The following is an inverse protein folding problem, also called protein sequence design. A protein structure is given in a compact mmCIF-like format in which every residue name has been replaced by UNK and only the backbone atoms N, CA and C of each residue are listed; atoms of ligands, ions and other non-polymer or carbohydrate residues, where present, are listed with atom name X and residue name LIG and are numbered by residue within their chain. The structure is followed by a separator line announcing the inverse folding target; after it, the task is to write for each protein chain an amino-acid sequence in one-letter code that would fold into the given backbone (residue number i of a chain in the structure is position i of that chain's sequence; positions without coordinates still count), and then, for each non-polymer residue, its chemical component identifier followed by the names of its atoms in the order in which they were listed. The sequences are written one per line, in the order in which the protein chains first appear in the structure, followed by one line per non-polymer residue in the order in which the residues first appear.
data_IF_072708092776
#
_entry.id   IF_072708092776
#
_cell.length_a   1.000
_cell.length_b   1.000
_cell.length_c   1.000
_cell.angle_alpha   90.00
_cell.angle_beta   90.00
_cell.angle_gamma   90.00
#
_symmetry.space_group_name_H-M   'P 1'
#
loop_
_entity.id
_entity.type
_entity.pdbx_description
1 polymer ?
#
# COMPACT_ATOMS: atom_id res chain seq x y z
N UNK A 1 31.70 62.29 8.65
CA UNK A 1 32.69 61.45 7.88
C UNK A 1 32.24 60.46 8.38
N UNK A 2 32.10 59.57 7.19
CA UNK A 2 31.64 58.15 7.29
C UNK A 2 32.42 56.71 7.15
N UNK A 3 33.41 56.20 8.14
CA UNK A 3 34.38 55.24 7.99
C UNK A 3 33.47 54.16 7.30
N UNK A 4 34.41 53.74 6.20
CA UNK A 4 33.93 52.02 5.55
C UNK A 4 34.81 51.09 6.41
N UNK A 5 34.83 50.35 6.64
CA UNK A 5 35.52 48.55 7.35
C UNK A 5 35.09 47.68 6.22
N UNK A 6 36.05 47.59 5.88
CA UNK A 6 35.87 45.93 4.82
C UNK A 6 36.56 45.13 6.00
N UNK A 7 36.02 44.38 6.18
CA UNK A 7 36.91 42.90 6.93
C UNK A 7 37.42 42.01 5.72
N UNK A 8 38.29 41.54 5.60
CA UNK A 8 38.67 40.19 4.96
C UNK A 8 38.78 39.36 5.52
N UNK A 9 38.30 38.21 5.41
CA UNK A 9 38.41 36.50 6.50
C UNK A 9 38.77 35.74 5.49
N UNK A 10 40.57 35.44 5.75
CA UNK A 10 40.78 34.22 4.63
C UNK A 10 40.39 32.93 5.76
N UNK A 11 39.50 32.07 5.54
CA UNK A 11 39.64 30.86 5.79
C UNK A 11 40.26 29.95 5.57
N UNK A 12 40.67 29.47 6.42
CA UNK A 12 41.82 27.81 6.09
C UNK A 12 40.66 26.93 6.34
N UNK A 13 40.87 26.15 5.24
CA UNK A 13 40.44 24.81 4.56
C UNK A 13 40.30 23.53 5.71
N UNK A 14 40.29 23.72 6.47
CA UNK A 14 40.04 22.15 7.52
C UNK A 14 39.72 21.10 6.92
N UNK A 15 40.39 20.49 6.21
CA UNK A 15 40.10 19.02 5.45
C UNK A 15 39.30 18.38 6.56
N UNK A 16 37.87 18.11 6.26
CA UNK A 16 36.78 17.29 6.69
C UNK A 16 37.37 15.97 7.29
N UNK A 17 37.72 15.46 7.74
CA UNK A 17 37.55 14.39 8.20
C UNK A 17 36.83 13.54 8.48
N UNK A 18 36.23 12.93 7.54
CA UNK A 18 34.74 11.90 7.85
C UNK A 18 34.90 11.55 8.71
N UNK A 19 33.25 11.66 9.65
CA UNK A 19 32.86 11.10 11.17
C UNK A 19 33.40 9.71 10.90
N UNK A 20 34.02 8.94 11.96
CA UNK A 20 34.48 7.52 12.12
C UNK A 20 32.99 6.82 12.11
N UNK A 21 31.80 7.35 12.62
CA UNK A 21 30.34 6.73 12.37
C UNK A 21 29.93 6.40 10.36
N UNK A 22 30.11 7.40 9.63
CA UNK A 22 29.88 7.43 8.09
C UNK A 22 30.18 6.67 7.29
N UNK A 23 31.61 7.14 7.87
CA UNK A 23 32.70 5.70 6.85
C UNK A 23 32.42 4.31 7.55
N UNK A 24 32.11 4.19 8.62
CA UNK A 24 31.81 2.78 8.92
C UNK A 24 30.44 2.08 8.63
N UNK A 25 29.20 3.47 8.54
CA UNK A 25 28.03 2.72 7.62
C UNK A 25 28.00 2.71 6.02
N UNK A 26 29.04 3.51 5.49
CA UNK A 26 29.62 3.51 3.71
C UNK A 26 30.06 1.91 3.77
N UNK A 27 31.31 1.03 5.20
CA UNK A 27 31.56 -0.58 5.04
C UNK A 27 30.41 -1.40 5.05
N UNK A 28 29.54 -0.96 6.32
CA UNK A 28 28.55 -2.13 6.21
C UNK A 28 27.67 -2.18 4.82
N UNK A 29 27.15 -0.85 3.84
CA UNK A 29 26.50 -1.46 2.95
C UNK A 29 27.37 -1.86 1.73
N UNK A 30 28.46 -1.63 1.55
CA UNK A 30 29.24 -2.30 0.73
C UNK A 30 29.82 -3.61 0.93
N UNK A 31 29.79 -4.15 2.00
CA UNK A 31 29.76 -5.65 2.44
C UNK A 31 28.48 -6.46 2.04
N UNK A 32 27.56 -5.49 2.57
CA UNK A 32 26.08 -5.67 2.23
C UNK A 32 25.69 -5.95 0.49
N UNK A 33 26.13 -5.12 0.11
CA UNK A 33 26.31 -5.46 -1.91
C UNK A 33 27.22 -6.18 -2.42
N UNK A 34 28.29 -6.31 -1.52
CA UNK A 34 28.81 -7.63 -2.09
C UNK A 34 28.38 -8.82 -1.65
N UNK A 35 27.76 -8.90 -0.49
CA UNK A 35 27.61 -10.17 -0.20
C UNK A 35 26.02 -10.57 -1.18
N UNK A 36 25.34 -9.16 -1.40
CA UNK A 36 24.07 -9.84 -2.65
C UNK A 36 24.78 -9.71 -3.99
N UNK A 37 26.07 -9.02 -4.47
CA UNK A 37 26.42 -9.46 -5.45
C UNK A 37 27.67 -10.71 -5.61
N UNK A 38 27.49 -11.14 -4.82
CA UNK A 38 28.79 -12.51 -4.49
C UNK A 38 28.71 -13.56 -6.03
N UNK A 39 27.53 -13.83 -5.91
CA UNK A 39 27.28 -14.94 -7.03
C UNK A 39 27.00 -14.43 -8.23
N UNK A 40 26.52 -13.03 -8.51
CA UNK A 40 25.83 -12.51 -10.08
C UNK A 40 26.91 -11.99 -10.48
N UNK A 41 27.56 -10.95 -9.58
CA UNK A 41 28.52 -10.20 -10.45
C UNK A 41 29.95 -9.76 -9.40
N UNK A 42 30.85 -11.12 -9.56
CA UNK A 42 31.91 -11.81 -8.77
C UNK A 42 33.11 -10.38 -8.83
N UNK A 43 32.63 -9.74 -9.98
CA UNK A 43 34.71 -8.66 -9.77
C UNK A 43 33.71 -7.25 -9.08
N UNK A 44 32.39 -7.03 -9.31
CA UNK A 44 31.67 -5.76 -8.64
C UNK A 44 32.00 -6.02 -6.90
N UNK A 45 31.27 -7.36 -6.87
CA UNK A 45 31.48 -7.71 -5.28
C UNK A 45 32.92 -7.82 -4.68
N UNK A 46 33.63 -8.30 -5.44
CA UNK A 46 35.51 -8.72 -5.06
C UNK A 46 35.78 -6.67 -4.76
N UNK A 47 35.27 -5.89 -5.98
CA UNK A 47 35.46 -4.08 -5.68
C UNK A 47 34.83 -3.78 -4.62
N UNK A 48 33.71 -3.93 -4.00
CA UNK A 48 33.10 -3.59 -2.71
C UNK A 48 33.72 -4.06 -1.37
N UNK A 49 33.95 -5.38 -1.71
CA UNK A 49 34.95 -5.80 -0.60
C UNK A 49 36.59 -5.21 -0.21
N UNK A 50 36.79 -5.24 -1.23
CA UNK A 50 38.56 -4.55 -1.19
C UNK A 50 38.24 -3.16 -0.65
N UNK A 51 36.73 -2.09 -1.09
CA UNK A 51 36.82 -0.59 -0.68
C UNK A 51 36.21 -0.85 0.46
N UNK A 52 35.57 -1.23 1.18
CA UNK A 52 35.34 -1.70 2.92
C UNK A 52 36.72 -2.34 3.03
N UNK A 53 37.40 -3.05 2.89
CA UNK A 53 38.70 -3.35 3.39
C UNK A 53 39.80 -2.52 3.68
N UNK A 54 39.63 -1.66 2.94
CA UNK A 54 40.63 -0.15 2.80
C UNK A 54 40.04 0.72 3.97
N UNK A 55 38.84 1.22 3.83
CA UNK A 55 38.43 2.37 4.88
C UNK A 55 38.01 1.54 6.41
N UNK A 56 38.16 -0.30 6.52
CA UNK A 56 38.58 -0.40 7.87
C UNK A 56 39.76 0.24 8.62
N UNK A 57 40.83 -0.25 7.55
CA UNK A 57 41.90 -0.34 7.91
C UNK A 57 42.46 1.31 7.85
N UNK A 58 41.72 2.45 7.13
CA UNK A 58 41.94 3.75 7.13
C UNK A 58 41.39 4.41 8.70
N UNK A 59 40.36 3.68 8.99
CA UNK A 59 39.83 4.05 10.19
C UNK A 59 40.04 3.34 11.71
N UNK A 60 40.83 2.08 11.39
CA UNK A 60 41.34 1.46 12.48
C UNK A 60 42.91 2.09 12.59
N UNK A 61 43.44 3.00 11.50
CA UNK A 61 44.79 3.46 11.66
C UNK A 61 44.52 5.56 12.36
N UNK A 62 43.34 5.99 11.96
CA UNK A 62 43.33 7.32 12.15
C UNK A 62 42.31 7.35 13.36
N UNK A 63 41.10 6.34 14.22
CA UNK A 63 40.61 5.80 15.74
C UNK A 63 40.78 4.77 16.10
N UNK A 64 42.14 4.24 16.48
CA UNK A 64 42.10 3.01 16.68
C UNK A 64 41.43 2.08 17.94
N UNK A 65 40.64 3.28 19.15
CA UNK A 65 39.81 3.28 20.20
C UNK A 65 38.18 3.12 19.82
N UNK A 66 37.92 3.76 18.38
CA UNK A 66 36.71 3.73 17.67
C UNK A 66 36.30 2.19 17.41
N UNK A 67 35.27 1.35 18.27
CA UNK A 67 35.08 0.25 17.80
C UNK A 67 35.38 -0.87 17.37
N UNK A 68 36.76 -0.63 18.23
CA UNK A 68 37.70 -1.93 17.46
C UNK A 68 37.56 -3.37 17.37
N UNK A 69 36.73 -4.04 17.99
CA UNK A 69 35.95 -5.11 18.46
C UNK A 69 35.40 -5.61 17.07
N UNK A 70 34.41 -4.16 17.02
CA UNK A 70 33.90 -4.43 15.77
C UNK A 70 34.39 -4.37 14.46
N UNK A 71 35.11 -3.07 13.87
CA UNK A 71 36.34 -3.12 13.33
C UNK A 71 36.97 -4.53 12.85
N UNK A 72 37.36 -5.34 13.53
CA UNK A 72 38.11 -6.45 13.77
C UNK A 72 37.40 -7.23 13.43
N UNK A 73 36.28 -7.66 13.81
CA UNK A 73 35.18 -8.84 13.33
C UNK A 73 34.84 -8.55 12.17
N UNK A 74 34.88 -6.84 11.39
CA UNK A 74 34.35 -7.13 9.87
C UNK A 74 35.76 -7.18 9.19
N UNK A 75 36.69 -6.72 9.79
CA UNK A 75 38.26 -7.07 8.78
C UNK A 75 38.16 -8.73 8.54
N UNK A 76 38.08 -9.39 9.72
CA UNK A 76 37.95 -10.74 9.77
C UNK A 76 37.05 -11.69 8.55
N UNK A 77 35.79 -10.96 8.70
CA UNK A 77 35.02 -11.64 7.79
C UNK A 77 35.35 -11.26 6.16
N UNK A 78 35.86 -10.03 5.96
CA UNK A 78 36.53 -9.75 4.69
C UNK A 78 38.07 -10.61 4.33
N UNK A 79 38.64 -10.94 5.27
CA UNK A 79 39.62 -12.02 5.18
C UNK A 79 38.97 -13.51 4.85
N UNK A 80 37.73 -13.73 5.00
CA UNK A 80 37.43 -14.96 4.67
C UNK A 80 36.98 -14.87 3.06
N UNK A 81 36.63 -13.71 2.90
CA UNK A 81 35.38 -13.93 1.47
C UNK A 81 36.46 -13.28 0.79
N UNK A 82 37.40 -12.53 0.42
CA UNK A 82 38.04 -12.07 -0.65
C UNK A 82 39.30 -13.28 -1.05
N UNK A 83 39.79 -13.93 -0.54
CA UNK A 83 40.83 -14.76 -0.97
C UNK A 83 40.39 -16.00 -2.01
N UNK A 84 38.81 -16.64 -1.36
CA UNK A 84 38.09 -17.72 -2.13
C UNK A 84 37.79 -17.15 -3.81
N UNK A 85 37.53 -15.58 -3.19
CA UNK A 85 36.74 -14.72 -4.38
C UNK A 85 37.60 -14.61 -5.39
N UNK A 86 38.75 -14.15 -5.29
CA UNK A 86 40.02 -14.04 -6.02
C UNK A 86 40.77 -15.24 -6.72
N UNK A 87 40.86 -16.29 -6.02
CA UNK A 87 40.59 -17.99 -7.06
C UNK A 87 39.78 -17.60 -7.47
N UNK A 88 38.20 -17.70 -7.58
CA UNK A 88 37.37 -17.88 -8.37
C UNK A 88 37.71 -17.15 -9.71
N UNK A 89 38.25 -15.79 -9.81
CA UNK A 89 38.65 -14.50 -10.38
C UNK A 89 39.66 -15.11 -11.39
N UNK A 90 40.61 -15.91 -10.75
CA UNK A 90 41.65 -16.36 -11.25
C UNK A 90 42.66 -15.30 -11.99
N UNK A 91 42.96 -14.14 -10.55
CA UNK A 91 43.51 -12.91 -10.30
C UNK A 91 44.98 -13.04 -9.59
N UNK A 92 46.25 -13.12 -10.34
CA UNK A 92 47.14 -13.49 -9.80
C UNK A 92 47.35 -12.59 -8.16
N UNK A 93 47.60 -13.57 -7.10
CA UNK A 93 47.87 -12.69 -5.70
C UNK A 93 49.41 -12.44 -5.96
N UNK A 94 49.57 -11.09 -5.74
CA UNK A 94 51.14 -10.22 -5.42
C UNK A 94 50.97 -11.12 -4.54
N UNK A 95 51.61 -11.97 -3.85
CA UNK A 95 52.15 -12.81 -2.77
C UNK A 95 53.39 -11.34 -2.36
N UNK A 96 53.20 -10.81 -1.92
CA UNK A 96 54.05 -9.93 -0.75
C UNK A 96 54.70 -10.79 0.08
N UNK A 97 55.62 -11.52 -0.32
CA UNK A 97 56.52 -12.27 0.46
C UNK A 97 58.38 -12.30 0.51
N UNK A 98 58.80 -11.37 0.89
CA UNK A 98 60.29 -11.15 0.63
C UNK A 98 60.82 -12.30 0.71
N UNK A 99 62.24 -12.39 0.10
CA UNK A 99 63.14 -12.58 0.02
C UNK A 99 63.19 -14.71 0.10
N UNK A 100 64.04 -15.06 -1.59
CA UNK A 100 65.04 -15.45 -1.77
C UNK A 100 66.23 -15.43 -2.98
N UNK A 101 67.02 -15.23 -2.80
CA UNK A 101 67.96 -14.73 -3.91
C UNK A 101 68.03 -15.38 -5.19
N UNK A 102 67.92 -14.74 -6.27
CA UNK A 102 67.67 -15.25 -7.90
C UNK A 102 69.45 -15.96 -8.12
N UNK A 103 69.33 -16.99 -8.46
CA UNK A 103 70.67 -17.52 -9.28
C UNK A 103 71.39 -16.75 -10.44
N UNK A 104 72.42 -16.62 -10.80
CA UNK A 104 72.94 -15.18 -11.11
C UNK A 104 72.47 -15.45 -12.97
N UNK A 105 71.65 -15.06 -13.69
CA UNK A 105 71.41 -14.60 -14.49
C UNK A 105 72.78 -14.44 -15.54
N UNK A 106 73.34 -15.00 -16.61
CA UNK A 106 73.96 -14.70 -17.44
C UNK A 106 73.57 -13.25 -18.35
N UNK A 107 74.22 -12.44 -18.21
CA UNK A 107 73.63 -11.65 -19.04
C UNK A 107 74.64 -11.11 -20.32
N UNK A 108 73.95 -12.13 -20.96
CA UNK A 108 74.17 -12.02 -22.61
C UNK A 108 74.31 -10.15 -22.66
N UNK A 109 75.29 -9.36 -22.86
CA UNK A 109 75.37 -8.23 -23.42
C UNK A 109 74.66 -8.35 -25.05
N UNK A 110 73.50 -7.89 -24.56
CA UNK A 110 73.01 -7.05 -25.86
C UNK A 110 73.44 -5.83 -26.23
N UNK A 111 74.15 -5.67 -27.37
CA UNK A 111 74.71 -5.07 -28.47
C UNK A 111 73.08 -3.53 -28.32
N UNK A 112 73.54 -2.03 -28.51
CA UNK A 112 72.82 -0.77 -28.31
C UNK A 112 72.34 -0.89 -29.74
N UNK A 113 72.54 -1.82 -31.00
CA UNK A 113 71.18 -2.09 -32.24
C UNK A 113 70.23 -2.96 -31.74
N UNK A 114 70.51 -3.45 -30.75
CA UNK A 114 69.62 -5.01 -30.08
C UNK A 114 68.58 -4.14 -29.38
N UNK A 115 68.69 -3.34 -28.80
CA UNK A 115 68.05 -2.69 -27.43
C UNK A 115 67.09 -1.82 -28.40
N UNK A 116 67.85 -1.07 -29.58
CA UNK A 116 66.51 0.14 -30.27
C UNK A 116 65.54 -0.83 -31.45
N UNK A 117 66.14 -2.07 -31.30
CA UNK A 117 65.21 -3.13 -32.37
C UNK A 117 64.23 -3.36 -31.14
N UNK A 118 64.12 -3.45 -29.96
CA UNK A 118 63.35 -4.29 -28.63
C UNK A 118 62.68 -2.86 -28.32
N UNK A 119 63.00 -1.23 -28.67
CA UNK A 119 62.12 -0.74 -28.54
C UNK A 119 61.00 -0.46 -28.97
N UNK A 120 62.05 -0.11 -30.49
CA UNK A 120 60.77 0.11 -31.21
C UNK A 120 59.95 -0.96 -31.99
N UNK A 121 59.81 -2.34 -31.30
CA UNK A 121 58.59 -2.93 -31.72
C UNK A 121 57.87 -3.45 -30.33
N UNK A 122 58.22 -2.64 -29.27
CA UNK A 122 57.45 -2.35 -27.98
C UNK A 122 56.77 -0.81 -28.20
N UNK A 123 57.41 -0.17 -28.51
CA UNK A 123 56.40 1.02 -29.17
C UNK A 123 55.52 0.74 -30.19
N UNK A 124 55.74 -0.24 -31.27
CA UNK A 124 54.61 -0.58 -32.06
C UNK A 124 53.26 -1.38 -31.44
N UNK A 125 53.77 -2.30 -30.67
CA UNK A 125 52.77 -3.42 -29.87
C UNK A 125 52.09 -2.35 -28.92
N UNK A 126 52.96 -1.51 -28.36
CA UNK A 126 51.96 -0.15 -27.75
C UNK A 126 50.68 0.21 -28.14
N UNK A 127 51.13 0.82 -29.20
CA UNK A 127 50.42 1.35 -30.78
C UNK A 127 49.06 0.33 -31.28
N UNK A 128 49.63 -1.10 -31.01
CA UNK A 128 48.87 -1.91 -31.28
C UNK A 128 47.49 -1.53 -30.29
N UNK A 129 47.75 -2.42 -28.99
CA UNK A 129 47.20 -2.34 -27.79
C UNK A 129 46.41 -1.00 -27.75
N UNK A 130 46.74 0.20 -27.77
CA UNK A 130 45.53 1.21 -28.12
C UNK A 130 44.82 1.02 -28.68
N UNK A 131 45.54 0.68 -29.99
CA UNK A 131 44.18 0.80 -30.92
C UNK A 131 43.35 -0.29 -30.61
N UNK A 132 43.58 -1.02 -29.98
CA UNK A 132 42.75 -2.75 -29.67
C UNK A 132 41.91 -2.03 -28.47
N UNK A 133 42.15 -1.67 -27.46
CA UNK A 133 41.64 -0.95 -26.64
C UNK A 133 40.92 -0.09 -27.05
N UNK A 134 40.88 0.87 -28.00
CA UNK A 134 39.64 1.60 -28.59
C UNK A 134 38.74 1.01 -28.96
N UNK A 135 38.82 0.03 -30.09
CA UNK A 135 37.76 -1.05 -30.14
C UNK A 135 36.88 -1.40 -29.57
N UNK A 136 37.95 -1.98 -28.59
CA UNK A 136 36.90 -2.73 -27.43
C UNK A 136 35.77 -1.55 -26.61
N UNK A 137 36.23 -0.47 -26.68
CA UNK A 137 35.49 0.66 -25.67
C UNK A 137 34.46 1.00 -26.84
N UNK A 138 34.62 1.22 -28.23
CA UNK A 138 33.69 1.23 -29.15
C UNK A 138 32.78 0.47 -29.03
N UNK A 139 33.31 -0.88 -29.18
CA UNK A 139 32.88 -1.85 -29.46
C UNK A 139 31.40 -2.28 -28.20
N UNK A 140 31.86 -2.19 -27.04
CA UNK A 140 31.15 -2.03 -25.81
C UNK A 140 30.10 -0.66 -25.53
N UNK A 141 30.74 0.33 -25.63
CA UNK A 141 29.62 1.31 -25.89
C UNK A 141 28.73 0.93 -27.21
N UNK A 142 28.87 0.81 -27.65
CA UNK A 142 27.81 0.36 -29.14
C UNK A 142 26.72 -1.12 -28.70
N UNK A 143 27.05 -2.07 -28.32
CA UNK A 143 26.41 -3.24 -27.30
C UNK A 143 26.12 -2.60 -25.84
N UNK A 144 26.44 -2.10 -25.43
CA UNK A 144 25.76 -1.09 -24.03
C UNK A 144 24.69 -0.20 -25.01
N UNK A 145 25.03 0.31 -26.09
CA UNK A 145 23.58 1.32 -26.90
C UNK A 145 22.82 0.81 -26.88
N UNK A 146 23.17 -0.64 -28.01
CA UNK A 146 21.76 -1.35 -28.16
C UNK A 146 21.16 -2.50 -27.33
N UNK A 147 21.87 -2.60 -25.80
CA UNK A 147 21.05 -3.88 -25.10
C UNK A 147 20.61 -2.54 -23.98
N UNK A 148 20.74 -1.14 -24.33
CA UNK A 148 19.69 -0.09 -23.85
C UNK A 148 18.37 0.45 -24.54
N UNK A 149 18.85 -0.29 -25.61
CA UNK A 149 17.74 0.10 -27.11
C UNK A 149 17.04 -0.77 -27.03
N UNK A 150 17.12 -2.17 -26.78
CA UNK A 150 16.52 -3.41 -26.55
C UNK A 150 15.56 -3.44 -25.33
N UNK A 151 15.52 -2.63 -24.35
CA UNK A 151 14.92 -2.65 -22.87
C UNK A 151 13.68 -2.84 -23.36
N UNK A 152 12.57 -3.62 -23.23
CA UNK A 152 11.44 -3.93 -23.13
C UNK A 152 10.54 -2.42 -22.61
N UNK A 153 10.03 -2.34 -23.33
CA UNK A 153 8.93 -1.21 -22.86
C UNK A 153 8.40 -1.09 -21.78
N UNK A 154 7.85 -2.20 -21.46
CA UNK A 154 7.32 -2.10 -20.07
C UNK A 154 8.06 -1.81 -18.85
N UNK A 155 9.48 -2.10 -18.96
CA UNK A 155 10.33 -1.59 -18.25
C UNK A 155 10.85 -0.19 -18.30
N UNK A 156 10.20 0.90 -18.96
CA UNK A 156 10.66 2.05 -19.25
C UNK A 156 10.16 2.80 -17.95
N UNK A 157 10.74 3.44 -16.93
CA UNK A 157 10.20 4.33 -15.58
C UNK A 157 8.99 4.87 -15.90
N UNK A 158 9.02 5.47 -17.66
CA UNK A 158 7.78 6.75 -17.74
C UNK A 158 7.01 6.45 -17.89
N UNK A 159 6.75 4.91 -18.59
CA UNK A 159 5.51 3.63 -18.55
C UNK A 159 5.16 2.89 -17.52
N UNK A 160 5.56 2.48 -16.72
CA UNK A 160 6.01 2.03 -15.18
C UNK A 160 4.89 3.16 -14.46
N UNK A 161 5.26 4.33 -14.29
CA UNK A 161 4.80 5.44 -13.92
C UNK A 161 3.28 6.23 -14.43
N UNK A 162 2.68 5.64 -15.89
CA UNK A 162 1.57 6.31 -16.27
C UNK A 162 0.88 4.60 -15.74
N UNK A 163 1.01 3.66 -15.75
CA UNK A 163 0.46 2.35 -15.29
C UNK A 163 0.06 2.37 -13.98
N UNK A 164 1.05 3.18 -12.75
CA UNK A 164 0.87 3.72 -11.63
C UNK A 164 0.07 4.28 -11.65
N UNK A 165 0.17 5.21 -12.20
CA UNK A 165 -1.55 6.85 -12.12
C UNK A 165 -2.39 6.18 -12.78
N UNK A 166 -2.86 5.02 -13.81
CA UNK A 166 -4.06 4.56 -14.21
C UNK A 166 -4.22 3.59 -12.90
N UNK A 167 -3.43 2.68 -12.63
CA UNK A 167 -3.77 1.63 -11.28
C UNK A 167 -4.10 2.27 -10.05
N UNK A 168 -3.58 3.44 -9.69
CA UNK A 168 -4.18 4.42 -8.97
C UNK A 168 -5.31 5.29 -8.89
N UNK A 169 -5.72 5.83 -9.87
CA UNK A 169 -7.30 6.24 -10.74
C UNK A 169 -8.42 4.60 -10.91
N UNK A 170 -8.21 3.68 -11.16
CA UNK A 170 -8.96 2.43 -10.96
C UNK A 170 -9.07 2.24 -9.39
N UNK A 171 -8.09 2.25 -8.71
CA UNK A 171 -8.69 2.26 -7.19
C UNK A 171 -9.08 2.53 -6.48
N UNK A 172 -9.45 4.16 -6.92
CA UNK A 172 -9.72 5.38 -6.06
C UNK A 172 -11.53 5.04 -7.09
N UNK A 173 -11.66 4.49 -8.35
CA UNK A 173 -12.83 4.36 -8.75
C UNK A 173 -13.82 3.19 -7.87
N UNK A 174 -12.90 2.02 -7.54
CA UNK A 174 -13.30 0.96 -6.97
C UNK A 174 -13.96 1.33 -5.43
N UNK A 175 -13.05 2.32 -5.00
CA UNK A 175 -13.65 2.41 -3.78
C UNK A 175 -14.65 3.62 -3.52
N UNK A 176 -14.73 4.63 -4.69
CA UNK A 176 -15.94 5.11 -4.56
C UNK A 176 -17.25 4.23 -5.18
N UNK A 177 -16.98 3.41 -6.19
CA UNK A 177 -18.48 2.27 -6.55
C UNK A 177 -19.07 1.62 -5.01
N UNK A 178 -17.60 0.82 -4.31
CA UNK A 178 -17.87 0.36 -3.60
C UNK A 178 -18.78 1.08 -2.47
N UNK A 179 -18.75 2.41 -1.98
CA UNK A 179 -19.52 3.57 -1.23
C UNK A 179 -20.57 3.54 -1.67
N UNK A 180 -20.98 3.81 -2.93
CA UNK A 180 -22.14 3.94 -3.70
C UNK A 180 -22.97 2.58 -3.53
N UNK A 181 -22.23 1.17 -3.92
CA UNK A 181 -23.17 0.39 -3.68
C UNK A 181 -23.56 0.54 -2.47
N UNK A 182 -22.75 0.49 -1.31
CA UNK A 182 -22.95 0.24 0.27
C UNK A 182 -24.49 0.91 0.41
N UNK A 183 -24.16 2.24 -0.33
CA UNK A 183 -25.71 3.38 0.18
C UNK A 183 -26.77 2.84 -0.60
N UNK A 184 -26.70 2.24 -1.70
CA UNK A 184 -27.53 1.85 -2.81
C UNK A 184 -28.41 0.33 -2.13
N UNK A 185 -27.71 -0.08 -1.26
CA UNK A 185 -27.92 -1.34 -0.36
C UNK A 185 -28.92 -1.40 0.31
N UNK A 186 -28.37 -0.10 1.20
CA UNK A 186 -28.61 0.79 2.38
C UNK A 186 -30.31 0.87 1.78
N UNK A 187 -30.15 2.08 1.06
CA UNK A 187 -31.40 2.95 0.45
C UNK A 187 -32.68 1.24 0.03
N UNK A 188 -32.15 0.17 -0.57
CA UNK A 188 -32.83 -1.11 -1.18
C UNK A 188 -33.42 -1.43 0.24
N UNK A 189 -32.60 -1.73 1.41
CA UNK A 189 -33.03 -2.16 2.39
C UNK A 189 -34.00 -1.92 3.11
N UNK A 190 -34.01 -0.51 3.26
CA UNK A 190 -35.18 0.58 3.80
C UNK A 190 -36.09 0.44 3.30
N UNK A 191 -36.06 0.70 1.82
CA UNK A 191 -37.76 0.85 1.06
C UNK A 191 -37.99 -0.92 0.59
N UNK A 192 -37.50 -2.10 1.09
CA UNK A 192 -38.47 -2.80 1.25
C UNK A 192 -38.46 -3.11 2.52
N UNK A 193 -38.05 -2.76 3.36
CA UNK A 193 -38.88 -2.53 4.87
C UNK A 193 -39.87 -1.44 5.08
N UNK A 194 -40.07 -0.91 4.36
CA UNK A 194 -41.41 0.04 3.90
C UNK A 194 -42.01 -0.04 3.06
N UNK A 195 -41.90 -0.98 1.81
CA UNK A 195 -42.49 -1.81 1.60
C UNK A 195 -43.75 -2.72 2.12
N UNK A 196 -42.91 -3.93 2.70
CA UNK A 196 -43.44 -4.75 3.90
C UNK A 196 -44.10 -4.20 4.63
N UNK A 197 -43.74 -3.04 5.64
CA UNK A 197 -44.67 -2.46 6.95
C UNK A 197 -46.05 -1.75 5.52
N UNK A 198 -46.10 -1.13 4.92
CA UNK A 198 -46.93 -0.46 3.52
C UNK A 198 -48.14 -1.88 3.68
N UNK A 199 -47.29 -3.06 3.03
CA UNK A 199 -48.42 -4.40 2.97
C UNK A 199 -49.05 -4.97 4.26
N UNK A 200 -48.76 -4.93 5.18
CA UNK A 200 -49.16 -5.10 6.84
C UNK A 200 -50.68 -4.37 6.69
N UNK A 201 -50.19 -3.03 6.82
CA UNK A 201 -50.90 -1.65 6.46
C UNK A 201 -52.21 -1.93 6.09
N UNK A 202 -51.72 -2.84 4.80
CA UNK A 202 -53.04 -2.46 3.68
C UNK A 202 -53.88 -3.63 4.66
N UNK A 203 -53.02 -4.81 4.65
CA UNK A 203 -53.80 -6.63 5.13
C UNK A 203 -54.67 -5.59 6.23
N UNK A 204 -54.15 -5.02 7.12
CA UNK A 204 -54.89 -4.50 8.85
C UNK A 204 -56.01 -3.67 8.12
N UNK A 205 -55.79 -2.81 7.20
CA UNK A 205 -57.14 -1.85 6.76
C UNK A 205 -57.90 -2.16 6.04
N UNK A 206 -58.01 -3.48 5.18
CA UNK A 206 -58.83 -4.84 4.51
C UNK A 206 -59.57 -5.24 5.81
N UNK A 207 -58.76 -6.08 6.93
CA UNK A 207 -59.72 -6.83 8.09
C UNK A 207 -60.46 -5.60 8.54
N UNK A 208 -60.25 -4.56 8.46
CA UNK A 208 -60.62 -3.89 9.48
C UNK A 208 -61.88 -3.56 8.99
N UNK A 209 -62.14 -3.27 7.06
CA UNK A 209 -62.81 -2.89 6.34
C UNK A 209 -63.74 -4.21 6.53
N UNK A 210 -63.50 -5.42 6.22
CA UNK A 210 -64.28 -6.47 6.57
C UNK A 210 -65.38 -6.65 7.63
N UNK A 211 -64.42 -6.06 9.00
CA UNK A 211 -65.21 -6.51 10.29
C UNK A 211 -66.32 -5.47 10.22
N UNK A 212 -65.97 -4.05 9.79
CA UNK A 212 -67.17 -3.11 9.63
C UNK A 212 -68.34 -3.60 8.91
N UNK A 213 -67.77 -4.02 7.48
CA UNK A 213 -68.94 -4.40 7.05
C UNK A 213 -69.19 -5.52 7.52
N UNK A 214 -69.09 -6.82 8.09
CA UNK A 214 -70.43 -7.82 9.28
C UNK A 214 -71.12 -6.69 10.30
N UNK A 215 -70.24 -5.78 11.17
CA UNK A 215 -70.57 -4.98 12.15
C UNK A 215 -72.16 -4.40 11.38
N UNK A 216 -72.32 -3.46 10.24
CA UNK A 216 -73.39 -3.11 9.04
C UNK A 216 -73.97 -4.14 8.27
N UNK A 217 -74.04 -5.30 8.10
CA UNK A 217 -74.30 -6.33 7.83
C UNK A 217 -75.23 -6.93 8.28
N UNK A 218 -75.84 -6.43 9.54
CA UNK A 218 -77.85 -5.91 9.43
C UNK A 218 -78.24 -7.07 10.22
N UNK A 219 -77.41 -8.14 11.00
CA UNK A 219 -77.96 -9.12 12.16
C UNK A 219 -78.18 -8.36 13.39
N UNK A 220 -76.98 -7.53 14.06
CA UNK A 220 -77.41 -6.75 14.96
C UNK A 220 -78.40 -5.66 14.88
N UNK A 221 -78.05 -5.17 13.23
CA UNK A 221 -79.56 -3.98 13.17
C UNK A 221 -80.77 -4.42 12.93
N UNK A 222 -81.11 -5.54 12.53
CA UNK A 222 -82.33 -6.56 12.25
C UNK A 222 -82.73 -6.75 13.66
N UNK A 223 -82.01 -7.56 14.46
CA UNK A 223 -82.30 -7.76 15.64
C UNK A 223 -82.72 -6.33 16.70
N UNK A 224 -82.03 -5.54 16.40
CA UNK A 224 -82.43 -3.76 17.20
C UNK A 224 -83.69 -3.58 16.28
N UNK A 225 -83.95 -3.78 15.31
CA UNK A 225 -84.81 -3.05 14.49
C UNK A 225 -86.60 -3.72 15.18
N UNK A 226 -86.29 -5.33 14.97
CA UNK A 226 -87.24 -6.12 15.41
C UNK A 226 -87.22 -6.21 16.82
N UNK A 227 -86.43 -5.58 17.62
CA UNK A 227 -86.84 -5.40 19.41
C UNK A 227 -87.58 -3.84 20.01
N UNK A 228 -87.05 -2.92 18.58
CA UNK A 228 -87.90 -1.89 18.46
C UNK A 228 -89.49 -1.73 18.54
N UNK A 229 -89.64 -2.93 17.06
CA UNK A 229 -90.96 -2.64 16.86
C UNK A 229 -91.69 -3.60 17.62
N UNK A 230 -91.01 -4.84 18.52
CA UNK A 230 -92.24 -5.81 19.52
C UNK A 230 -91.97 -4.22 20.68
N UNK A 231 -91.10 -3.90 20.95
CA UNK A 231 -91.68 -2.81 22.16
C UNK A 231 -92.55 -1.45 21.83
N UNK A 232 -92.34 -1.13 20.64
CA UNK A 232 -93.76 -0.14 20.34
C UNK A 232 -95.37 -1.09 20.55
N UNK A 233 -94.79 -2.27 20.37
CA UNK A 233 -96.34 -2.68 20.22
C UNK A 233 -96.83 -3.18 21.71
N UNK A 234 -95.95 -3.19 22.61
CA UNK A 234 -96.12 -3.62 24.63
C UNK A 234 -96.61 -1.84 24.58
N UNK A 235 -96.01 -1.10 24.22
CA UNK A 235 -96.40 0.11 24.69
C UNK A 235 -97.73 0.68 24.01
N UNK A 236 -98.19 0.57 22.71
CA UNK A 236 -99.38 0.52 22.39
C UNK A 236 -100.80 -0.43 23.20
N UNK A 237 -100.67 -1.21 23.06
CA UNK A 237 -100.82 -2.51 24.16
C UNK A 237 -101.21 -1.82 25.34
N UNK A 238 -100.66 -1.00 26.24
CA UNK A 238 -100.36 -0.64 26.89
C UNK A 238 -101.47 0.58 27.66
N UNK A 239 -100.65 1.58 26.62
CA UNK A 239 -101.74 2.60 26.44
C UNK A 239 -103.51 2.55 26.42
N UNK A 240 -103.40 1.25 25.12
CA UNK A 240 -104.45 0.67 25.13
C UNK A 240 -105.63 0.48 26.54
N UNK A 241 -104.63 -0.61 27.22
CA UNK A 241 -105.43 -1.00 28.95
C UNK A 241 -105.61 0.01 29.41
N UNK A 242 -104.57 1.03 29.12
CA UNK A 242 -104.87 2.34 30.56
C UNK A 242 -105.77 3.34 29.95
N UNK A 243 -106.05 3.93 28.69
CA UNK A 243 -107.09 3.92 28.11
C UNK A 243 -108.58 3.42 28.43
N UNK A 244 -108.99 1.94 28.63
CA UNK A 244 -109.93 1.19 28.94
C UNK A 244 -110.16 1.29 30.45
N UNK A 245 -108.70 1.07 31.12
CA UNK A 245 -109.18 1.28 32.60
C UNK A 245 -109.66 2.86 32.85
N UNK A 246 -108.79 3.57 32.35
CA UNK A 246 -109.71 5.22 32.69
C UNK A 246 -111.16 5.76 32.26
N UNK A 247 -111.38 4.58 31.01
CA UNK A 247 -113.01 4.89 30.81
C UNK A 247 -113.79 3.65 32.00
N UNK A 248 -113.07 3.15 32.03
CA UNK A 248 -113.70 1.96 33.23
C UNK A 248 -114.12 2.54 34.85
N UNK A 249 -112.87 3.43 35.47
CA UNK A 249 -112.58 4.44 36.04
C UNK A 249 -113.78 5.67 35.83
N UNK A 250 -114.05 6.43 34.96
CA UNK A 250 -115.19 7.72 35.01
C UNK A 250 -116.22 6.23 34.99
N UNK A 251 -116.65 5.53 34.67
CA UNK A 251 -117.79 4.91 34.58
C UNK A 251 -118.39 4.70 36.09
N UNK A 252 -117.21 3.68 36.80
CA UNK A 252 -117.26 3.60 38.34
C UNK A 252 -117.57 5.41 38.94
N UNK A 253 -116.77 6.10 38.78
CA UNK A 253 -117.17 7.73 39.15
C UNK A 253 -118.46 8.14 39.17
N UNK A 254 -119.27 8.08 37.97
CA UNK A 254 -120.69 7.95 37.86
C UNK A 254 -121.62 7.98 38.41
N UNK A 255 -121.17 6.05 38.18
CA UNK A 255 -121.83 5.12 39.08
C UNK A 255 -122.40 5.46 40.47
N UNK A 256 -120.85 5.85 41.09
CA UNK A 256 -121.07 6.41 42.25
C UNK A 256 -121.67 7.80 42.73
N UNK A 257 -121.54 8.72 42.18
CA UNK A 257 -122.42 10.01 42.23
C UNK A 257 -124.02 9.85 41.92
N UNK A 258 -124.34 8.78 40.92
CA UNK A 258 -125.57 9.02 40.91
C UNK A 258 -126.45 7.65 41.99
N UNK A 259 -125.45 6.81 42.78
CA UNK A 259 -126.37 6.52 44.31
C UNK A 259 -125.62 7.55 45.31
N UNK A 260 -126.33 8.10 45.53
CA UNK A 260 -125.72 8.63 47.11
C UNK A 260 -126.23 8.15 48.91
#
# INVERSE_FOLDING_TARGET
VAVFVVLFSVGMAVRAVEPPYEAYLRVVNQIADGDRLYVSQPIVALQNYLRAQQTLRQLQTQDPEWNAKVVATKLKYLDSKVPPMMNRLRIPQLENNPATPAAPLKSTVMGVADLNSRIDKLRAEKLELQSEMAKIETTYTEKLREALKVRPRELNPGELAKIESENNKLLERIVYLESHYQKLESEYKKTNGDLTRLKAGLDAAQKEKERLKELIDGKKLQQLAVENARLRREIDIHDKRAQQLEVEIRKLEKLLLENP
#
